data_IF_339706825527
#
_entry.id   IF_339706825527
#
_cell.length_a   1.000
_cell.length_b   1.000
_cell.length_c   1.000
_cell.angle_alpha   90.00
_cell.angle_beta   90.00
_cell.angle_gamma   90.00
#
_symmetry.space_group_name_H-M   'P 1'
#
loop_
_entity.id
_entity.type
_entity.pdbx_description
1 polymer ?
#
# COMPACT_ATOMS: atom_id res chain seq x y z
N UNK A 1 -27.49 -5.09 27.90
CA UNK A 1 -27.12 -4.97 26.54
C UNK A 1 -26.07 -6.08 26.10
N UNK A 2 -26.48 -6.53 25.15
CA UNK A 2 -24.39 -7.63 24.73
C UNK A 2 -23.49 -6.79 24.26
N UNK A 3 -22.37 -7.61 24.73
CA UNK A 3 -21.11 -6.94 24.59
C UNK A 3 -20.88 -6.59 23.24
N UNK A 4 -20.49 -5.14 22.61
CA UNK A 4 -19.78 -5.07 21.35
C UNK A 4 -17.97 -5.57 21.31
N UNK A 5 -18.37 -6.33 19.46
CA UNK A 5 -16.91 -7.08 19.63
C UNK A 5 -16.93 -5.98 18.24
N UNK A 6 -14.95 -5.17 18.55
CA UNK A 6 -14.30 -4.76 17.49
C UNK A 6 -13.61 -5.53 16.95
N UNK A 7 -13.00 -5.86 15.89
CA UNK A 7 -12.18 -6.01 14.67
C UNK A 7 -11.54 -4.52 14.30
N UNK A 8 -10.34 -4.51 14.06
CA UNK A 8 -9.20 -3.55 14.12
C UNK A 8 -8.35 -4.47 12.84
N UNK A 9 -8.30 -4.09 11.65
CA UNK A 9 -7.23 -4.82 10.48
C UNK A 9 -6.77 -4.01 10.34
N UNK A 10 -5.36 -4.14 9.67
CA UNK A 10 -4.79 -3.45 9.10
C UNK A 10 -3.20 -3.67 7.87
N UNK A 11 -3.30 -2.73 6.79
CA UNK A 11 -3.09 -3.36 5.82
C UNK A 11 -2.15 -2.38 4.97
N UNK A 12 -0.52 -2.52 5.58
CA UNK A 12 0.55 -1.55 5.37
C UNK A 12 0.62 -1.41 3.71
N UNK A 13 0.54 -2.26 3.02
CA UNK A 13 0.46 -1.83 1.46
C UNK A 13 -0.27 -2.05 0.87
N UNK A 14 -1.29 -1.87 1.13
CA UNK A 14 -2.90 -2.13 0.57
C UNK A 14 -3.12 -1.16 -0.90
N UNK A 15 -2.36 -0.21 -1.37
CA UNK A 15 -2.28 0.65 -2.62
C UNK A 15 -1.20 -0.42 -3.49
N UNK A 16 -0.09 -0.51 -2.90
CA UNK A 16 0.54 -1.24 -3.93
C UNK A 16 0.27 -2.70 -3.57
N UNK A 17 -0.15 -3.59 -2.94
CA UNK A 17 -1.16 -4.68 -3.13
C UNK A 17 -1.93 -4.86 -4.50
N UNK A 18 -3.07 -3.82 -3.88
CA UNK A 18 -4.05 -3.62 -5.14
C UNK A 18 -3.40 -3.52 -6.74
N UNK A 19 -2.34 -2.70 -6.77
CA UNK A 19 -1.89 -2.38 -8.41
C UNK A 19 -0.94 -3.66 -8.49
N UNK A 20 -0.66 -4.08 -8.04
CA UNK A 20 0.27 -5.60 -8.27
C UNK A 20 -0.77 -6.84 -8.64
N UNK A 21 -2.12 -6.35 -8.03
CA UNK A 21 -3.24 -7.77 -8.64
C UNK A 21 -4.20 -7.39 -9.82
N UNK A 22 -4.24 -5.89 -10.47
CA UNK A 22 -5.23 -5.38 -11.19
C UNK A 22 -4.34 -5.13 -12.57
N UNK A 23 -3.01 -4.38 -12.42
CA UNK A 23 -2.24 -3.88 -13.57
C UNK A 23 -1.49 -5.23 -13.89
N UNK A 24 -1.87 -5.85 -14.94
CA UNK A 24 -1.30 -7.10 -15.62
C UNK A 24 -0.28 -6.86 -16.72
N UNK A 25 0.22 -5.80 -16.36
CA UNK A 25 1.58 -5.22 -16.89
C UNK A 25 2.69 -4.80 -16.17
N UNK A 26 2.69 -5.07 -14.26
CA UNK A 26 3.30 -4.36 -13.68
C UNK A 26 4.41 -6.14 -13.40
N UNK A 27 5.91 -5.25 -14.05
CA UNK A 27 6.93 -6.62 -13.89
C UNK A 27 6.79 -6.80 -12.50
N UNK A 28 7.68 -7.58 -12.34
CA UNK A 28 8.25 -8.30 -10.96
C UNK A 28 9.28 -7.40 -10.61
N UNK A 29 9.61 -6.85 -9.62
CA UNK A 29 9.94 -5.96 -8.61
C UNK A 29 9.45 -4.94 -7.41
N UNK A 30 10.77 -4.26 -6.68
CA UNK A 30 10.34 -3.30 -5.69
C UNK A 30 9.07 -2.36 -6.69
N UNK A 31 7.59 -2.07 -5.55
CA UNK A 31 6.95 -1.25 -6.29
C UNK A 31 6.80 0.67 -5.63
N UNK A 32 6.85 1.69 -5.52
CA UNK A 32 6.39 2.86 -4.77
C UNK A 32 4.83 2.85 -5.47
N UNK A 33 3.91 3.53 -4.50
CA UNK A 33 2.52 4.28 -5.02
C UNK A 33 3.34 5.67 -4.22
N UNK A 34 3.39 6.55 -5.03
CA UNK A 34 3.54 7.91 -5.29
C UNK A 34 2.25 8.56 -5.58
N UNK A 35 1.45 9.68 -4.52
CA UNK A 35 0.57 10.86 -4.55
C UNK A 35 1.21 12.20 -4.24
N UNK A 36 0.50 12.97 -4.54
CA UNK A 36 0.24 14.44 -4.44
C UNK A 36 0.07 15.43 -3.11
N UNK A 37 0.75 15.75 -2.37
CA UNK A 37 0.47 16.71 -0.99
C UNK A 37 1.00 17.95 -0.98
N UNK A 38 0.05 18.70 -1.39
CA UNK A 38 0.48 20.10 -2.16
C UNK A 38 1.08 20.96 -2.45
N UNK A 39 1.28 19.97 -3.61
CA UNK A 39 1.89 20.43 -5.27
C UNK A 39 3.49 19.30 -4.33
N UNK A 40 3.94 18.55 -3.81
CA UNK A 40 5.00 18.12 -3.49
C UNK A 40 4.26 16.68 -3.95
N UNK A 41 5.41 15.67 -4.36
CA UNK A 41 5.33 13.86 -4.45
C UNK A 41 5.59 13.32 -3.20
N UNK A 42 5.08 12.22 -2.66
CA UNK A 42 4.73 11.29 -1.37
C UNK A 42 4.75 10.31 -2.03
N UNK A 43 5.31 9.30 -1.02
CA UNK A 43 5.51 8.04 -0.83
C UNK A 43 3.98 7.50 0.35
N UNK A 44 3.32 7.18 -0.71
CA UNK A 44 1.83 6.56 -0.07
C UNK A 44 1.92 5.50 0.10
N UNK A 45 2.66 4.40 -0.09
CA UNK A 45 2.51 3.08 -0.07
C UNK A 45 4.01 2.39 -0.91
N UNK A 46 4.25 1.36 -0.32
CA UNK A 46 5.19 0.74 -0.71
C UNK A 46 4.88 -0.81 -0.61
N UNK A 47 5.75 -1.34 -1.61
CA UNK A 47 5.78 -3.06 -1.54
C UNK A 47 6.44 -3.49 -0.66
N UNK A 48 6.29 -4.75 -0.04
CA UNK A 48 6.88 -5.40 0.84
C UNK A 48 8.79 -5.31 0.03
N UNK A 49 8.53 -5.65 -1.06
CA UNK A 49 10.32 -6.02 -1.67
C UNK A 49 10.69 -4.13 -2.13
N UNK A 50 9.91 -3.45 -2.10
CA UNK A 50 10.48 -1.93 -2.04
C UNK A 50 10.47 -1.31 -0.21
N UNK A 51 10.12 -2.06 0.43
CA UNK A 51 10.42 -1.37 2.01
C UNK A 51 12.01 -1.50 2.13
N UNK A 52 12.02 -3.07 1.85
CA UNK A 52 13.12 -4.16 2.13
C UNK A 52 14.56 -3.20 1.61
N UNK A 53 14.10 -1.92 0.72
CA UNK A 53 15.35 -1.73 0.10
C UNK A 53 15.72 -0.09 1.28
N UNK A 54 14.86 0.24 2.33
CA UNK A 54 15.14 1.52 3.24
C UNK A 54 14.58 2.58 2.52
#
# INVERSE_FOLDING_TARGET
MPPKRFLSLWFPHLAAERLLRVERGLGPGPLAVVGERGGAQVLVSLSPEAQAQG
#
